data_IF_967968456741
#
_entry.id   IF_967968456741
#
_cell.length_a   1.000
_cell.length_b   1.000
_cell.length_c   1.000
_cell.angle_alpha   90.00
_cell.angle_beta   90.00
_cell.angle_gamma   90.00
#
_symmetry.space_group_name_H-M   'P 1'
#
loop_
_entity.id
_entity.type
_entity.pdbx_description
1 polymer ?
#
# COMPACT_ATOMS: atom_id res chain seq x y z
N UNK A 1 -5.91 11.92 8.56
CA UNK A 1 -4.22 11.30 8.67
C UNK A 1 -4.35 11.61 7.14
N UNK A 2 -2.95 12.15 7.29
CA UNK A 2 -1.89 12.41 5.70
C UNK A 2 -1.06 11.49 5.68
N UNK A 3 -0.93 10.62 4.39
CA UNK A 3 0.08 9.76 4.48
C UNK A 3 1.21 10.54 3.55
N UNK A 4 2.54 9.79 4.15
CA UNK A 4 3.60 10.97 3.30
C UNK A 4 3.44 10.55 1.46
N UNK A 5 4.07 10.63 0.91
CA UNK A 5 4.73 10.37 -0.34
C UNK A 5 5.61 8.81 0.01
N UNK A 6 5.15 7.74 -0.65
CA UNK A 6 6.38 7.06 -0.93
C UNK A 6 7.60 6.99 -1.78
N UNK A 7 8.69 7.22 -1.38
CA UNK A 7 9.60 7.07 -2.40
C UNK A 7 10.47 5.69 -2.65
N UNK A 8 11.04 5.54 -3.34
CA UNK A 8 11.54 4.23 -3.89
C UNK A 8 12.63 3.46 -2.81
N UNK A 9 13.45 4.61 -2.52
CA UNK A 9 14.60 4.23 -1.19
C UNK A 9 13.86 4.16 -0.32
N UNK A 10 12.49 4.47 0.09
CA UNK A 10 12.22 4.26 1.55
C UNK A 10 11.99 2.26 1.19
N UNK A 11 12.24 1.52 0.46
CA UNK A 11 11.79 0.11 0.61
C UNK A 11 12.85 -0.38 0.43
N UNK A 12 14.13 0.40 0.40
CA UNK A 12 15.26 -0.38 1.22
C UNK A 12 16.43 0.85 2.30
N UNK A 13 15.82 1.84 2.51
CA UNK A 13 16.14 2.61 3.68
C UNK A 13 16.00 1.60 4.99
N UNK A 14 17.42 1.50 5.71
CA UNK A 14 16.99 0.87 7.56
C UNK A 14 17.05 2.17 8.18
N UNK A 15 15.75 2.08 8.71
CA UNK A 15 15.55 2.90 9.64
C UNK A 15 14.80 2.18 10.79
N UNK A 16 14.74 2.99 12.39
CA UNK A 16 14.18 2.87 13.65
C UNK A 16 13.17 3.33 13.55
N UNK A 17 12.31 4.21 12.19
CA UNK A 17 11.17 5.11 12.02
C UNK A 17 10.41 4.74 11.38
N UNK A 18 8.80 4.92 11.86
CA UNK A 18 7.83 4.44 10.38
C UNK A 18 7.79 4.55 9.08
N UNK A 19 8.22 3.66 8.08
CA UNK A 19 8.27 4.41 6.62
C UNK A 19 6.64 4.68 6.10
N UNK A 20 6.78 5.62 5.24
CA UNK A 20 5.73 5.73 4.21
C UNK A 20 4.50 4.91 3.87
N UNK A 21 5.41 3.92 3.56
CA UNK A 21 5.06 2.88 2.88
C UNK A 21 4.07 2.04 3.70
N UNK A 22 4.37 1.94 5.08
CA UNK A 22 4.38 0.87 6.40
C UNK A 22 3.27 1.18 6.78
N UNK A 23 2.84 2.54 6.92
CA UNK A 23 1.52 3.52 7.54
C UNK A 23 0.50 3.49 6.56
N UNK A 24 0.86 2.95 5.49
CA UNK A 24 -0.29 2.86 4.04
C UNK A 24 -0.51 1.49 4.52
N UNK A 25 0.22 0.55 4.52
CA UNK A 25 -0.31 -1.29 4.76
C UNK A 25 -0.59 -1.10 5.95
N UNK A 26 -0.25 -0.80 6.58
CA UNK A 26 -0.87 -0.47 7.91
C UNK A 26 -2.74 0.30 8.56
N UNK A 27 -2.81 1.25 7.49
CA UNK A 27 -4.03 1.73 6.84
C UNK A 27 -5.25 0.59 6.62
N UNK A 28 -4.25 -0.12 5.44
CA UNK A 28 -4.93 -1.26 4.25
C UNK A 28 -5.57 -2.27 5.35
N UNK A 29 -4.34 -2.90 6.00
CA UNK A 29 -5.04 -3.86 6.84
C UNK A 29 -6.16 -3.54 8.16
N UNK A 30 -6.12 -2.69 8.93
CA UNK A 30 -7.32 -1.98 9.56
C UNK A 30 -8.26 -1.42 8.80
N UNK A 31 -8.23 -1.13 7.77
CA UNK A 31 -9.45 -0.87 6.68
C UNK A 31 -10.49 -2.24 6.64
N UNK A 32 -9.12 -3.45 5.90
CA UNK A 32 -10.20 -4.77 5.70
C UNK A 32 -10.26 -5.82 6.56
N UNK A 33 -10.84 -4.96 7.91
CA UNK A 33 -10.53 -6.01 8.94
C UNK A 33 -10.01 -6.45 9.90
N UNK A 34 -8.31 -6.38 9.75
CA UNK A 34 -6.93 -6.91 10.19
C UNK A 34 -6.55 -8.58 10.09
N UNK A 35 -5.47 -8.57 10.79
CA UNK A 35 -5.18 -9.88 10.52
C UNK A 35 -5.58 -10.82 9.52
N UNK A 36 -5.69 -11.72 8.79
CA UNK A 36 -5.35 -12.45 7.50
C UNK A 36 -6.35 -11.83 6.66
N UNK A 37 -7.63 -11.37 6.95
CA UNK A 37 -8.77 -10.31 6.08
C UNK A 37 -7.84 -8.95 5.35
N UNK A 38 -7.40 -8.54 6.57
CA UNK A 38 -6.50 -7.44 6.21
C UNK A 38 -5.31 -7.07 5.63
N UNK A 39 -4.44 -8.45 5.50
CA UNK A 39 -4.01 -8.80 5.03
C UNK A 39 -4.23 -9.12 3.26
N UNK A 40 -5.14 -9.77 3.02
CA UNK A 40 -5.45 -10.09 2.03
C UNK A 40 -6.15 -8.90 0.92
N UNK A 41 -7.00 -7.94 2.03
CA UNK A 41 -7.78 -6.86 1.15
C UNK A 41 -6.30 -6.05 1.06
N UNK A 42 -4.89 -5.43 1.51
CA UNK A 42 -4.03 -4.96 1.18
C UNK A 42 -3.33 -5.33 0.04
N UNK A 43 -3.25 -6.55 -0.58
CA UNK A 43 -2.96 -7.34 -1.71
C UNK A 43 -3.52 -7.05 -2.62
N UNK A 44 -4.90 -7.40 -2.65
CA UNK A 44 -6.04 -7.16 -3.67
C UNK A 44 -5.85 -5.25 -4.22
N UNK A 45 -5.87 -4.68 -2.77
CA UNK A 45 -5.63 -3.24 -3.34
C UNK A 45 -4.69 -2.69 -4.00
N UNK A 46 -3.31 -3.17 -3.61
CA UNK A 46 -1.73 -2.88 -4.36
C UNK A 46 -2.00 -3.64 -5.71
N UNK A 47 -2.80 -4.74 -5.61
CA UNK A 47 -2.45 -5.40 -6.83
C UNK A 47 -3.41 -4.74 -8.55
N UNK A 48 -4.32 -4.25 -7.61
CA UNK A 48 -5.50 -3.38 -8.24
C UNK A 48 -4.71 -1.60 -8.89
N UNK A 49 -3.68 -1.58 -7.46
CA UNK A 49 -3.34 -0.44 -7.84
C UNK A 49 -1.42 -0.37 -8.75
N UNK A 50 -1.56 -1.73 -9.20
CA UNK A 50 -0.35 -1.82 -10.72
C UNK A 50 0.62 -2.91 -10.04
N UNK A 51 0.63 -3.51 -8.60
CA UNK A 51 1.51 -3.93 -8.15
C UNK A 51 1.73 -5.45 -8.79
N UNK A 52 1.67 -5.46 -9.75
CA UNK A 52 2.00 -6.83 -10.58
C UNK A 52 2.59 -8.21 -9.79
N UNK A 53 3.51 -8.47 -8.82
CA UNK A 53 4.20 -9.21 -8.52
C UNK A 53 3.40 -10.52 -7.26
N UNK A 54 4.38 -11.37 -7.00
CA UNK A 54 3.47 -12.25 -6.49
C UNK A 54 4.07 -11.75 -4.82
N UNK A 55 3.28 -12.83 -4.11
CA UNK A 55 3.48 -12.62 -2.46
C UNK A 55 4.73 -12.63 -2.02
N UNK A 56 5.63 -13.56 -2.44
CA UNK A 56 6.94 -13.89 -2.28
C UNK A 56 7.96 -12.58 -2.72
N UNK A 57 7.68 -11.63 -3.38
CA UNK A 57 8.47 -10.82 -4.21
C UNK A 57 8.74 -9.58 -3.01
N UNK A 58 9.69 -8.99 -2.77
CA UNK A 58 9.75 -7.72 -1.44
C UNK A 58 9.29 -6.71 -2.18
N UNK A 59 9.38 -5.59 -1.81
CA UNK A 59 9.06 -4.37 -2.51
C UNK A 59 10.17 -3.55 -2.77
N UNK A 60 11.32 -4.09 -2.35
CA UNK A 60 12.32 -4.00 -2.08
C UNK A 60 13.11 -4.27 -3.59
N UNK A 61 13.16 -5.49 -4.39
CA UNK A 61 13.36 -5.81 -6.03
C UNK A 61 12.64 -5.12 -6.54
N UNK A 62 11.60 -4.77 -6.31
CA UNK A 62 10.92 -3.55 -7.35
C UNK A 62 10.32 -1.88 -6.85
N UNK A 63 11.18 -1.64 -6.21
CA UNK A 63 11.08 -0.18 -5.57
C UNK A 63 10.13 1.13 -6.06
N UNK A 64 10.94 0.99 -7.23
CA UNK A 64 9.70 1.76 -8.17
C UNK A 64 8.08 1.66 -8.73
N UNK A 65 7.95 0.24 -8.76
CA UNK A 65 7.12 -0.14 -9.00
C UNK A 65 6.25 -0.04 -7.60
N UNK A 66 6.64 -0.45 -6.70
CA UNK A 66 6.45 -0.43 -5.39
C UNK A 66 5.92 1.31 -5.36
N UNK A 67 6.69 1.72 -5.18
CA UNK A 67 6.02 3.38 -4.83
C UNK A 67 5.01 3.81 -5.77
N UNK A 68 5.24 3.95 -7.17
CA UNK A 68 3.68 3.95 -7.40
C UNK A 68 2.78 3.58 -7.48
N UNK A 69 2.25 2.08 -7.30
CA UNK A 69 1.67 1.37 -6.87
C UNK A 69 0.66 2.07 -5.61
N UNK A 70 1.74 2.12 -4.19
CA UNK A 70 1.85 2.88 -2.94
C UNK A 70 1.46 4.15 -2.72
N UNK A 71 1.50 4.80 -4.25
CA UNK A 71 1.53 6.46 -4.16
C UNK A 71 -0.17 6.56 -4.72
N UNK A 72 -0.42 5.68 -5.66
CA UNK A 72 -1.68 5.64 -6.51
C UNK A 72 -2.86 5.00 -5.01
N UNK A 73 -2.34 3.76 -4.22
CA UNK A 73 -3.68 3.85 -3.37
C UNK A 73 -3.40 5.39 -2.48
N UNK A 74 -2.36 5.90 -1.88
CA UNK A 74 -1.92 7.23 -1.36
C UNK A 74 -3.20 8.20 -1.54
N UNK A 75 -3.31 8.53 -2.81
CA UNK A 75 -4.28 9.19 -3.26
C UNK A 75 -5.77 8.70 -3.26
N UNK A 76 -6.11 7.87 -2.96
CA UNK A 76 -7.54 7.28 -2.87
C UNK A 76 -7.59 7.52 -1.23
N UNK A 77 -6.79 6.89 -0.45
CA UNK A 77 -6.53 6.76 0.79
C UNK A 77 -7.33 8.10 1.76
N UNK A 78 -6.73 9.28 0.61
CA UNK A 78 -7.09 10.82 1.16
C UNK A 78 -8.57 11.23 0.61
N UNK A 79 -8.92 10.05 -0.25
CA UNK A 79 -10.86 10.39 -0.36
C UNK A 79 -11.75 9.91 0.03
N UNK A 80 -11.30 8.55 0.19
CA UNK A 80 -12.11 6.89 0.88
C UNK A 80 -11.58 6.56 1.77
N UNK A 81 -11.97 5.83 2.78
CA UNK A 81 -11.70 4.74 3.33
C UNK A 81 -12.37 3.51 3.36
N UNK A 82 -13.03 3.87 2.32
CA UNK A 82 -14.48 2.34 2.73
C UNK A 82 -13.93 1.51 1.67
N UNK A 83 -13.85 -0.07 1.89
CA UNK A 83 -13.17 -1.10 1.08
C UNK A 83 -13.25 -0.88 0.03
N UNK A 84 -14.83 -1.32 -0.53
CA UNK A 84 -14.80 -1.40 -1.75
C UNK A 84 -15.05 0.07 -2.75
N UNK A 85 -14.93 0.94 -2.12
CA UNK A 85 -14.88 2.00 -2.91
C UNK A 85 -13.02 2.60 -3.32
N UNK A 86 -12.45 1.74 -2.50
CA UNK A 86 -11.09 1.84 -2.78
C UNK A 86 -10.78 1.15 -4.01
N UNK A 87 -11.67 -0.34 -4.02
CA UNK A 87 -10.97 -1.18 -5.05
C UNK A 87 -11.73 -0.54 -6.14
N UNK A 88 -12.81 0.19 -6.11
CA UNK A 88 -13.29 0.36 -7.25
C UNK A 88 -12.83 1.53 -7.98
N UNK A 89 -12.09 2.37 -7.15
CA UNK A 89 -11.61 3.71 -7.68
C UNK A 89 -9.75 3.53 -8.03
N UNK A 90 -9.65 1.89 -7.97
CA UNK A 90 -8.48 1.57 -8.56
C UNK A 90 -8.39 0.94 -9.68
N UNK A 91 -9.57 -0.07 -9.95
CA UNK A 91 -10.00 -0.78 -11.31
C UNK A 91 -10.62 -0.15 -11.85
#
# INVERSE_FOLDING_TARGET
MQFTEVNPEDFTRITLERLPHQEIETALIAIGGNGVEGTKFKGRVLKAAGWKYERLTTYASYPETAAEAFNRVRGILQQTREPEQILAQLG
#
